data_IF_550901096255
#
_entry.id   IF_550901096255
#
_cell.length_a   1.000
_cell.length_b   1.000
_cell.length_c   1.000
_cell.angle_alpha   90.00
_cell.angle_beta   90.00
_cell.angle_gamma   90.00
#
_symmetry.space_group_name_H-M   'P 1'
#
loop_
_entity.id
_entity.type
_entity.pdbx_description
1 polymer ?
#
# COMPACT_ATOMS: atom_id res chain seq x y z
N UNK A 1 13.80 -13.33 -21.15
CA UNK A 1 13.78 -11.93 -20.94
C UNK A 1 12.43 -12.08 -19.73
N UNK A 2 12.99 -10.75 -18.90
CA UNK A 2 11.67 -10.77 -17.64
C UNK A 2 10.76 -9.35 -18.64
N UNK A 3 9.84 -9.52 -18.06
CA UNK A 3 8.17 -9.04 -18.19
C UNK A 3 8.58 -7.18 -18.06
N UNK A 4 8.27 -6.48 -18.40
CA UNK A 4 8.23 -5.34 -17.90
C UNK A 4 7.89 -5.01 -16.58
N UNK A 5 6.66 -5.83 -15.73
CA UNK A 5 6.14 -5.63 -14.80
C UNK A 5 7.24 -6.30 -13.63
N UNK A 6 8.05 -7.13 -13.97
CA UNK A 6 8.59 -7.76 -13.00
C UNK A 6 10.22 -6.79 -13.11
N UNK A 7 10.53 -6.79 -14.48
CA UNK A 7 11.91 -5.36 -14.06
C UNK A 7 11.05 -4.19 -13.33
N UNK A 8 10.04 -3.76 -13.72
CA UNK A 8 9.52 -2.55 -12.67
C UNK A 8 10.23 -2.67 -11.30
N UNK A 9 9.37 -4.08 -10.40
CA UNK A 9 9.26 -4.57 -9.34
C UNK A 9 10.61 -4.26 -8.98
N UNK A 10 11.97 -4.93 -10.23
CA UNK A 10 13.19 -5.01 -9.57
C UNK A 10 13.34 -3.80 -9.36
N UNK A 11 13.47 -3.05 -10.26
CA UNK A 11 13.88 -1.65 -10.03
C UNK A 11 13.01 -1.11 -8.81
N UNK A 12 11.94 -0.88 -8.69
CA UNK A 12 11.70 -0.21 -7.27
C UNK A 12 12.54 -0.62 -6.09
N UNK A 13 12.69 -2.11 -5.83
CA UNK A 13 13.41 -2.65 -4.90
C UNK A 13 15.00 -2.06 -4.59
N UNK A 14 15.69 -1.71 -5.55
CA UNK A 14 17.00 -1.60 -5.70
C UNK A 14 17.15 0.17 -5.29
N UNK A 15 16.32 0.74 -5.86
CA UNK A 15 15.77 2.33 -5.32
C UNK A 15 15.53 2.33 -4.11
N UNK A 16 14.79 1.56 -3.98
CA UNK A 16 14.50 1.67 -2.10
C UNK A 16 15.15 1.71 -1.48
N UNK A 17 16.06 0.18 -1.89
CA UNK A 17 16.85 -0.31 -0.50
C UNK A 17 18.36 0.01 -1.06
N UNK A 18 18.73 0.80 -1.84
CA UNK A 18 19.76 1.35 -2.42
C UNK A 18 21.02 0.28 -2.80
N UNK A 19 20.60 -0.88 -3.14
CA UNK A 19 21.44 -1.60 -4.40
C UNK A 19 21.38 -1.71 -5.65
N UNK A 20 22.55 -1.81 -6.41
CA UNK A 20 22.80 -1.76 -7.82
C UNK A 20 21.46 -2.51 -8.31
N UNK A 21 20.93 -2.06 -9.53
CA UNK A 21 19.86 -2.59 -9.99
C UNK A 21 20.44 -3.87 -11.04
N UNK A 22 21.54 -3.98 -11.24
CA UNK A 22 22.11 -5.12 -12.15
C UNK A 22 22.43 -5.92 -10.71
N UNK A 23 22.90 -6.10 -10.45
CA UNK A 23 22.85 -6.54 -9.05
C UNK A 23 22.03 -7.48 -8.36
N UNK A 24 20.84 -6.83 -8.40
CA UNK A 24 19.30 -7.14 -8.12
C UNK A 24 18.78 -7.93 -8.95
N UNK A 25 18.93 -7.86 -10.47
CA UNK A 25 18.59 -8.32 -11.55
C UNK A 25 18.96 -9.49 -11.33
N UNK A 26 20.56 -9.80 -11.15
CA UNK A 26 21.26 -11.25 -11.20
C UNK A 26 20.69 -12.01 -10.08
N UNK A 27 20.63 -11.18 -8.92
CA UNK A 27 19.89 -12.10 -7.65
C UNK A 27 18.80 -12.64 -7.82
N UNK A 28 17.60 -11.75 -8.54
CA UNK A 28 16.39 -12.37 -8.75
C UNK A 28 16.26 -13.54 -9.66
N UNK A 29 16.83 -13.54 -10.91
CA UNK A 29 17.10 -14.51 -11.80
C UNK A 29 17.65 -15.88 -11.18
N UNK A 30 18.95 -15.23 -10.07
CA UNK A 30 19.07 -16.63 -9.52
C UNK A 30 17.99 -17.22 -8.21
N UNK A 31 17.64 -16.55 -7.50
CA UNK A 31 16.72 -16.84 -6.46
C UNK A 31 15.42 -16.38 -6.71
N UNK A 32 14.45 -16.25 -7.63
CA UNK A 32 13.90 -15.86 -7.78
C UNK A 32 13.02 -14.60 -7.15
N UNK A 33 12.39 -13.71 -8.03
CA UNK A 33 11.38 -12.37 -7.41
C UNK A 33 11.21 -12.36 -5.92
N UNK A 34 10.39 -13.16 -5.45
CA UNK A 34 10.52 -13.58 -3.97
C UNK A 34 11.58 -13.14 -3.11
N UNK A 35 12.98 -13.83 -3.04
CA UNK A 35 13.64 -13.45 -2.58
C UNK A 35 14.26 -12.22 -2.35
N UNK A 36 13.99 -11.39 -3.06
CA UNK A 36 14.55 -9.93 -3.67
C UNK A 36 14.12 -9.15 -1.85
N UNK A 37 12.36 -9.92 -1.49
CA UNK A 37 11.50 -9.02 0.11
C UNK A 37 12.08 -9.98 0.84
N UNK A 38 11.78 -11.28 0.90
CA UNK A 38 11.64 -12.41 1.78
C UNK A 38 13.06 -12.57 2.30
N UNK A 39 14.09 -12.81 1.11
CA UNK A 39 15.34 -13.37 1.66
C UNK A 39 16.52 -12.43 0.78
N UNK A 40 16.84 -11.79 0.73
CA UNK A 40 17.56 -10.11 0.25
C UNK A 40 19.52 -10.50 1.04
N UNK A 41 19.34 -11.59 1.90
CA UNK A 41 20.81 -11.26 2.57
C UNK A 41 21.97 -11.53 1.99
N UNK A 42 22.46 -12.24 1.13
CA UNK A 42 23.29 -11.91 -0.02
C UNK A 42 23.53 -10.64 -0.98
N UNK A 43 22.54 -10.24 -1.01
CA UNK A 43 22.64 -9.50 -1.94
C UNK A 43 22.65 -7.99 -0.89
N UNK A 44 22.56 -7.71 -0.20
CA UNK A 44 22.88 -6.61 1.14
C UNK A 44 24.47 -6.44 1.52
N UNK A 45 24.66 -5.58 0.63
CA UNK A 45 26.01 -5.69 1.20
C UNK A 45 26.55 -4.50 2.48
N UNK A 46 26.29 -3.66 2.78
CA UNK A 46 26.20 -2.58 4.00
C UNK A 46 25.23 -2.43 5.24
N UNK A 47 25.47 -2.50 6.36
CA UNK A 47 24.55 -2.49 7.27
C UNK A 47 23.24 -1.09 7.10
N UNK A 48 23.49 -0.16 5.88
CA UNK A 48 22.11 0.84 5.44
C UNK A 48 21.55 0.05 4.99
N UNK A 49 21.92 -0.69 3.84
CA UNK A 49 21.17 -1.61 3.29
C UNK A 49 20.26 -2.81 3.96
N UNK A 50 20.83 -3.12 4.86
CA UNK A 50 20.22 -3.89 5.65
C UNK A 50 19.11 -3.50 6.29
N UNK A 51 19.37 -2.56 7.05
CA UNK A 51 18.44 -1.79 7.95
C UNK A 51 17.26 -1.18 6.69
N UNK A 52 17.61 -0.57 5.54
CA UNK A 52 16.40 -0.05 4.69
C UNK A 52 15.44 -1.30 4.53
N UNK A 53 16.29 -2.83 3.99
CA UNK A 53 15.62 -3.91 4.09
C UNK A 53 14.59 -4.14 4.82
N UNK A 54 14.98 -3.69 6.14
CA UNK A 54 14.16 -4.48 7.19
C UNK A 54 12.74 -3.46 7.58
N UNK A 55 13.07 -1.91 7.60
CA UNK A 55 12.13 -1.01 7.23
C UNK A 55 11.50 -1.23 6.40
N UNK A 56 11.77 -1.54 4.64
CA UNK A 56 10.77 -2.13 3.63
C UNK A 56 9.82 -3.20 4.26
N UNK A 57 10.32 -4.56 4.80
CA UNK A 57 9.95 -5.66 5.15
C UNK A 57 8.87 -5.16 6.36
N UNK A 58 9.00 -4.51 7.16
CA UNK A 58 8.26 -4.06 8.24
C UNK A 58 7.05 -3.44 7.76
N UNK A 59 6.99 -2.53 6.50
CA UNK A 59 6.60 -1.64 6.10
C UNK A 59 5.48 -2.94 4.96
N UNK A 60 5.90 -3.19 4.16
CA UNK A 60 5.13 -4.32 3.56
C UNK A 60 4.61 -5.19 4.07
N UNK A 61 4.74 -5.99 5.43
CA UNK A 61 4.36 -6.63 6.66
C UNK A 61 2.81 -5.98 7.05
N UNK A 62 3.27 -4.95 7.35
CA UNK A 62 1.98 -4.68 7.79
C UNK A 62 1.16 -3.84 7.27
N UNK A 63 1.75 -3.16 5.88
CA UNK A 63 0.32 -2.69 4.96
C UNK A 63 -0.88 -3.18 4.87
N UNK A 64 -1.02 -4.72 4.88
CA UNK A 64 -1.67 -5.34 4.58
C UNK A 64 -2.81 -5.77 6.16
N UNK A 65 -2.23 -5.57 7.28
CA UNK A 65 -3.13 -5.59 8.84
C UNK A 65 -3.45 -4.31 8.67
N UNK A 66 -2.80 -2.97 8.22
CA UNK A 66 -3.96 -1.57 8.50
C UNK A 66 -4.56 -1.67 7.66
N UNK A 67 -4.57 -2.20 6.06
CA UNK A 67 -5.31 -1.84 5.16
C UNK A 67 -6.75 -2.78 5.89
N UNK A 68 -6.64 -3.82 6.06
CA UNK A 68 -7.82 -4.52 6.30
C UNK A 68 -8.53 -3.97 7.79
N UNK A 69 -8.20 -2.72 8.37
CA UNK A 69 -8.83 -1.99 9.29
C UNK A 69 -9.89 -1.11 8.75
N UNK A 70 -9.41 -0.72 7.60
CA UNK A 70 -10.52 0.03 6.51
C UNK A 70 -12.01 -0.69 5.91
N UNK A 71 -12.83 -0.78 6.07
CA UNK A 71 -13.80 -1.41 4.82
C UNK A 71 -13.72 -1.20 3.49
N UNK A 72 -14.42 -2.42 2.90
CA UNK A 72 -14.40 -2.34 1.69
C UNK A 72 -15.79 -1.90 1.10
N UNK A 73 -16.24 -1.11 0.33
CA UNK A 73 -17.32 -0.84 -0.26
C UNK A 73 -17.13 -1.82 -1.72
N UNK A 74 -18.07 -2.53 -1.55
CA UNK A 74 -18.11 -3.10 -3.33
C UNK A 74 -19.77 -3.54 -3.76
N UNK A 75 -20.67 -3.01 -2.45
CA UNK A 75 -21.76 -3.55 -2.68
C UNK A 75 -22.55 -1.99 -2.23
N UNK A 76 -24.07 -1.95 -2.49
CA UNK A 76 -24.80 -0.96 -1.52
C UNK A 76 -25.13 -0.76 -0.21
N UNK A 77 -25.75 -2.48 -0.17
CA UNK A 77 -25.65 -2.49 1.47
C UNK A 77 -24.13 -2.20 2.14
N UNK A 78 -22.71 -2.51 1.78
CA UNK A 78 -21.70 -1.84 2.53
C UNK A 78 -21.46 -0.58 2.52
N UNK A 79 -22.08 0.15 1.57
CA UNK A 79 -21.88 1.57 1.35
C UNK A 79 -22.39 2.09 1.70
N UNK A 80 -24.51 2.07 2.33
CA UNK A 80 -24.75 2.21 2.88
C UNK A 80 -24.26 2.44 4.82
N UNK A 81 -23.98 0.88 4.98
CA UNK A 81 -23.43 0.85 6.43
C UNK A 81 -22.21 1.48 6.52
N UNK A 82 -21.42 2.00 5.87
CA UNK A 82 -20.08 2.90 5.74
C UNK A 82 -20.84 4.31 5.84
N UNK A 83 -21.36 4.78 5.24
CA UNK A 83 -21.97 6.20 5.00
C UNK A 83 -23.15 6.45 6.76
N UNK A 84 -23.77 5.48 6.79
CA UNK A 84 -24.38 5.78 8.54
C UNK A 84 -23.59 5.74 9.43
N UNK A 85 -22.46 4.83 9.47
CA UNK A 85 -21.68 5.20 10.47
C UNK A 85 -21.04 6.04 10.88
N UNK A 86 -20.46 7.13 9.51
CA UNK A 86 -19.55 8.19 9.61
C UNK A 86 -20.79 9.45 9.75
N UNK A 87 -21.86 9.02 9.24
CA UNK A 87 -23.02 10.13 9.50
C UNK A 87 -23.24 10.58 10.47
N UNK A 88 -23.43 9.49 11.23
CA UNK A 88 -24.12 9.62 13.36
C UNK A 88 -22.91 9.97 13.96
N UNK A 89 -21.49 9.69 13.33
CA UNK A 89 -20.98 11.17 14.29
C UNK A 89 -21.23 12.17 13.47
N UNK A 90 -21.26 12.94 12.77
CA UNK A 90 -21.91 14.24 12.23
C UNK A 90 -23.04 14.85 12.82
N UNK A 91 -23.10 16.19 13.16
CA UNK A 91 -24.13 16.96 13.58
C UNK A 91 -24.84 17.70 12.52
N UNK A 92 -24.34 17.66 11.37
CA UNK A 92 -24.83 18.85 10.16
C UNK A 92 -25.59 17.98 9.76
N UNK A 93 -26.85 18.42 9.30
CA UNK A 93 -27.72 17.32 8.88
C UNK A 93 -27.77 18.07 7.13
N UNK A 94 -26.73 18.50 6.63
CA UNK A 94 -26.82 18.91 5.52
C UNK A 94 -25.32 18.93 5.22
N UNK A 95 -24.67 18.15 5.52
CA UNK A 95 -22.76 17.48 5.23
C UNK A 95 -23.40 16.62 4.06
N UNK A 96 -22.20 16.18 3.14
CA UNK A 96 -21.72 15.30 2.02
C UNK A 96 -20.91 14.77 2.75
N UNK A 97 -20.79 13.30 2.56
CA UNK A 97 -19.42 12.39 2.86
C UNK A 97 -19.18 11.87 1.28
N UNK A 98 -17.64 12.28 1.16
CA UNK A 98 -16.95 11.51 0.09
C UNK A 98 -16.04 10.64 0.39
N UNK A 99 -15.91 9.39 0.00
CA UNK A 99 -15.16 8.34 0.52
C UNK A 99 -14.71 8.30 -0.89
N UNK A 100 -13.02 8.26 -0.16
CA UNK A 100 -11.96 8.29 -1.18
C UNK A 100 -11.88 6.23 -1.08
N UNK A 101 -11.28 5.74 -2.60
CA UNK A 101 -11.16 4.32 -2.46
C UNK A 101 -10.39 4.03 -3.33
N UNK A 102 -9.35 2.76 -2.88
CA UNK A 102 -8.20 2.55 -3.61
C UNK A 102 -8.68 1.38 -4.55
N UNK A 103 -7.79 0.97 -5.14
CA UNK A 103 -8.41 -0.28 -6.86
C UNK A 103 -8.98 -1.32 -6.45
N UNK A 104 -9.13 -1.29 -5.09
CA UNK A 104 -9.55 -2.84 -4.16
C UNK A 104 -11.11 -2.57 -3.67
N UNK A 105 -11.46 -1.19 -3.88
CA UNK A 105 -12.78 -0.51 -3.27
C UNK A 105 -12.67 -0.72 -1.77
N UNK A 106 -11.02 -0.46 -1.29
CA UNK A 106 -10.74 0.08 0.53
C UNK A 106 -11.00 1.20 0.54
N UNK A 107 -11.83 1.69 1.27
CA UNK A 107 -11.89 2.68 2.02
C UNK A 107 -10.32 3.50 2.59
N UNK A 108 -9.80 4.46 2.11
CA UNK A 108 -8.69 5.08 2.45
C UNK A 108 -8.39 6.49 3.41
N UNK A 109 -9.60 6.99 3.07
CA UNK A 109 -10.28 8.20 3.40
C UNK A 109 -11.49 8.90 3.31
N UNK A 110 -12.06 9.89 4.34
CA UNK A 110 -13.66 10.34 3.51
C UNK A 110 -13.14 11.68 4.23
N UNK A 111 -14.10 12.44 3.64
CA UNK A 111 -14.02 13.82 4.03
C UNK A 111 -15.48 14.25 3.82
N UNK A 112 -15.81 15.07 4.72
CA UNK A 112 -16.90 15.59 5.08
C UNK A 112 -17.19 17.30 4.66
N UNK A 113 -17.76 17.32 3.50
CA UNK A 113 -18.00 18.71 3.01
C UNK A 113 -19.48 19.38 3.96
N UNK A 114 -19.46 20.04 4.12
CA UNK A 114 -20.84 21.18 4.61
C UNK A 114 -20.80 22.27 3.48
N UNK A 115 -22.28 21.41 3.16
CA UNK A 115 -22.82 22.87 2.38
C UNK A 115 -23.55 23.64 2.89
N UNK A 116 -22.81 24.86 2.96
CA UNK A 116 -23.73 26.16 3.62
C UNK A 116 -24.35 26.60 3.64
N UNK A 117 -25.17 26.84 4.66
CA UNK A 117 -26.36 27.28 4.97
C UNK A 117 -26.42 28.63 4.67
N UNK A 118 -26.34 29.40 3.51
CA UNK A 118 -26.75 30.88 3.78
C UNK A 118 -27.31 31.62 4.77
#
# INVERSE_FOLDING_TARGET
MRDTDELRYIQAFARIIGVKEDAAIEYAERKGLNALVDNATQLLATPVQREKHQAFLDLYRMSSTINTRNPIINSPEKASSYFHSVMDEIYDKEAFVVAFLNTKNRVIDHEVVSVGTI
#
